data_IF_964639798480
#
_entry.id   IF_964639798480
#
_cell.length_a   1.000
_cell.length_b   1.000
_cell.length_c   1.000
_cell.angle_alpha   90.00
_cell.angle_beta   90.00
_cell.angle_gamma   90.00
#
_symmetry.space_group_name_H-M   'P 1'
#
loop_
_entity.id
_entity.type
_entity.pdbx_description
1 polymer ?
#
# COMPACT_ATOMS: atom_id res chain seq x y z
N UNK A 1 0.09 -6.81 10.85
CA UNK A 1 0.08 -8.38 10.19
C UNK A 1 -0.40 -8.45 9.08
N UNK A 2 0.82 -8.81 8.36
CA UNK A 2 0.87 -9.05 6.92
C UNK A 2 -0.06 -10.27 6.48
N UNK A 3 -1.40 -9.87 5.82
CA UNK A 3 -2.26 -10.77 5.52
C UNK A 3 -2.10 -11.19 4.27
N UNK A 4 -2.24 -12.35 4.23
CA UNK A 4 -2.15 -13.26 2.89
C UNK A 4 -3.47 -13.41 1.93
N UNK A 5 -3.76 -13.15 0.96
CA UNK A 5 -4.75 -13.39 -0.10
C UNK A 5 -5.34 -14.25 -0.08
N UNK A 6 -4.49 -14.91 -0.23
CA UNK A 6 -4.86 -16.98 -0.67
C UNK A 6 -6.27 -17.39 0.54
N UNK A 7 -5.75 -17.00 1.92
CA UNK A 7 -6.17 -17.07 3.48
C UNK A 7 -8.23 -16.75 3.24
N UNK A 8 -7.81 -15.91 2.38
CA UNK A 8 -9.51 -15.88 2.15
C UNK A 8 -10.49 -16.27 1.69
N UNK A 9 -9.44 -16.24 0.21
CA UNK A 9 -10.54 -17.99 -0.62
C UNK A 9 -10.41 -19.47 0.06
N UNK A 10 -9.21 -19.79 0.91
CA UNK A 10 -9.74 -20.52 1.48
C UNK A 10 -10.38 -20.70 2.83
N UNK A 11 -10.44 -19.63 3.38
CA UNK A 11 -12.17 -19.66 4.06
C UNK A 11 -13.16 -19.24 3.11
N UNK A 12 -13.10 -18.78 2.28
CA UNK A 12 -14.14 -18.67 1.23
C UNK A 12 -14.84 -19.79 0.68
N UNK A 13 -13.62 -20.67 0.93
CA UNK A 13 -14.18 -22.22 -0.01
C UNK A 13 -14.84 -23.39 1.25
N UNK A 14 -14.20 -22.83 2.35
CA UNK A 14 -14.82 -23.88 3.25
C UNK A 14 -15.87 -23.58 4.18
N UNK A 15 -16.50 -21.77 4.19
CA UNK A 15 -17.67 -21.29 4.52
C UNK A 15 -18.93 -21.49 3.20
N UNK A 16 -18.74 -21.23 2.65
CA UNK A 16 -19.73 -20.63 1.40
C UNK A 16 -20.09 -22.21 0.80
N UNK A 17 -21.24 -22.56 0.16
CA UNK A 17 -21.99 -23.70 -0.78
C UNK A 17 -20.95 -23.82 -1.56
N UNK A 18 -20.78 -25.85 -1.37
CA UNK A 18 -19.64 -26.08 -2.86
C UNK A 18 -20.19 -25.41 -4.43
N UNK A 19 -19.16 -24.74 -5.21
CA UNK A 19 -19.84 -24.25 -6.39
C UNK A 19 -19.83 -22.68 -6.78
N UNK A 20 -20.07 -22.35 -5.40
CA UNK A 20 -20.04 -20.81 -5.48
C UNK A 20 -19.10 -19.83 -6.17
N UNK A 21 -17.73 -20.16 -5.22
CA UNK A 21 -16.72 -19.93 -6.04
C UNK A 21 -16.68 -19.86 -7.55
N UNK A 22 -16.82 -20.94 -8.13
CA UNK A 22 -17.10 -20.80 -9.43
C UNK A 22 -17.51 -20.39 -10.35
N UNK A 23 -18.76 -19.81 -9.85
CA UNK A 23 -19.95 -19.19 -10.26
C UNK A 23 -19.69 -17.35 -10.70
N UNK A 24 -19.09 -17.37 -9.17
CA UNK A 24 -19.27 -15.71 -9.04
C UNK A 24 -17.77 -15.44 -9.86
N UNK A 25 -16.80 -16.22 -9.94
CA UNK A 25 -15.34 -15.79 -10.81
C UNK A 25 -15.58 -16.61 -12.16
N UNK A 26 -16.80 -16.87 -12.11
CA UNK A 26 -16.60 -17.83 -13.88
C UNK A 26 -14.95 -18.56 -13.85
N UNK A 27 -14.96 -19.72 -12.40
CA UNK A 27 -13.45 -19.98 -13.15
C UNK A 27 -13.70 -21.44 -12.53
N UNK A 28 -13.15 -22.47 -12.58
CA UNK A 28 -12.83 -24.31 -12.81
C UNK A 28 -12.33 -24.49 -11.13
N UNK A 29 -13.01 -25.40 -10.86
CA UNK A 29 -12.54 -25.65 -9.70
C UNK A 29 -10.94 -26.10 -8.71
N UNK A 30 -10.43 -26.10 -10.05
CA UNK A 30 -9.28 -26.39 -10.06
C UNK A 30 -8.42 -24.96 -9.64
N UNK A 31 -8.64 -23.90 -10.17
CA UNK A 31 -8.26 -22.83 -10.10
C UNK A 31 -8.30 -22.18 -9.30
N UNK A 32 -9.48 -22.52 -8.74
CA UNK A 32 -10.14 -21.78 -7.17
C UNK A 32 -9.16 -22.68 -5.81
N UNK A 33 -8.81 -23.85 -6.27
CA UNK A 33 -8.16 -24.48 -5.46
C UNK A 33 -6.47 -23.86 -5.38
N UNK A 34 -6.15 -23.66 -6.35
CA UNK A 34 -4.99 -23.24 -6.32
C UNK A 34 -4.89 -21.73 -6.04
N UNK A 35 -5.75 -20.99 -5.82
CA UNK A 35 -6.47 -19.55 -5.28
C UNK A 35 -6.01 -19.48 -3.66
N UNK A 36 -6.47 -21.02 -3.04
CA UNK A 36 -6.71 -20.85 -1.84
C UNK A 36 -5.34 -21.65 -1.19
N UNK A 37 -5.01 -22.44 -2.12
CA UNK A 37 -3.56 -23.08 -1.13
C UNK A 37 -2.20 -22.17 -0.97
N UNK A 38 -1.90 -22.85 0.54
CA UNK A 38 -0.67 -22.00 1.20
C UNK A 38 0.04 -22.27 0.50
N UNK A 39 0.92 -21.22 -0.36
CA UNK A 39 2.65 -21.18 -0.86
C UNK A 39 3.47 -21.99 -0.14
N UNK A 40 3.01 -22.16 1.15
CA UNK A 40 4.28 -22.54 1.78
C UNK A 40 4.09 -24.08 2.10
N UNK A 41 2.90 -24.71 2.02
CA UNK A 41 2.92 -26.37 1.52
C UNK A 41 2.49 -26.68 0.35
N UNK A 42 2.28 -26.10 -0.61
CA UNK A 42 1.50 -26.70 -1.99
C UNK A 42 2.36 -26.04 -3.23
N UNK A 43 2.55 -26.78 -3.30
CA UNK A 43 3.71 -26.22 -4.93
C UNK A 43 3.07 -25.85 -6.03
N UNK A 44 1.39 -26.18 -6.33
CA UNK A 44 0.89 -25.10 -7.13
C UNK A 44 -0.41 -24.17 -6.74
N UNK A 45 0.38 -22.99 -7.03
CA UNK A 45 -0.37 -21.87 -6.28
C UNK A 45 -0.81 -21.11 -7.84
N UNK A 46 -1.36 -19.92 -7.56
CA UNK A 46 -1.69 -18.97 -8.43
C UNK A 46 -2.01 -17.57 -8.16
N UNK A 47 -2.02 -16.61 -8.62
CA UNK A 47 -2.34 -15.30 -8.21
C UNK A 47 -3.74 -15.24 -8.09
N UNK A 48 -4.37 -14.83 -7.33
CA UNK A 48 -5.80 -14.33 -6.78
C UNK A 48 -6.41 -13.60 -7.41
N UNK A 49 -7.78 -13.16 -7.50
CA UNK A 49 -8.42 -11.69 -7.87
C UNK A 49 -8.06 -10.67 -6.76
N UNK A 50 -7.42 -11.24 -5.79
CA UNK A 50 -7.57 -10.14 -4.68
C UNK A 50 -6.15 -9.27 -4.97
N UNK A 51 -4.97 -10.26 -5.26
CA UNK A 51 -3.63 -10.40 -5.50
C UNK A 51 -3.51 -9.22 -6.91
N UNK A 52 -4.43 -9.64 -7.91
CA UNK A 52 -4.30 -8.76 -8.90
C UNK A 52 -5.14 -7.06 -9.34
N UNK A 53 -6.13 -7.36 -8.16
CA UNK A 53 -6.54 -5.79 -7.52
C UNK A 53 -5.57 -5.20 -6.95
N UNK A 54 -4.76 -5.68 -5.65
CA UNK A 54 -3.25 -5.24 -5.42
C UNK A 54 -2.46 -4.39 -6.05
N UNK A 55 -2.21 -5.26 -7.52
CA UNK A 55 -1.44 -5.10 -8.57
C UNK A 55 -1.55 -3.47 -8.80
N UNK A 56 -2.80 -3.91 -9.37
CA UNK A 56 -4.07 -2.95 -10.37
C UNK A 56 -3.88 -1.81 -9.26
N UNK A 57 -4.61 -1.81 -7.96
CA UNK A 57 -3.92 -0.37 -6.83
C UNK A 57 -2.84 0.20 -6.98
N UNK A 58 -1.96 -0.59 -6.53
CA UNK A 58 -1.08 0.35 -6.56
C UNK A 58 -0.29 0.97 -7.87
N UNK A 59 -0.16 0.17 -9.18
CA UNK A 59 -0.32 1.56 -10.54
C UNK A 59 -0.98 2.31 -10.73
N UNK A 60 -2.11 1.99 -10.38
CA UNK A 60 -2.83 3.60 -9.75
C UNK A 60 -2.94 4.93 -9.46
N UNK A 61 -2.34 4.04 -7.86
CA UNK A 61 -1.44 5.21 -6.88
C UNK A 61 0.08 5.39 -7.45
N UNK A 62 0.77 4.93 -8.18
CA UNK A 62 2.03 4.99 -8.37
C UNK A 62 1.53 6.08 -9.55
N UNK A 63 0.35 6.46 -10.78
CA UNK A 63 -0.30 7.14 -11.59
C UNK A 63 -0.56 8.40 -11.04
N UNK A 64 -0.41 8.52 -9.48
CA UNK A 64 -1.67 9.87 -9.11
C UNK A 64 -3.04 9.73 -8.62
N UNK A 65 -3.55 8.32 -8.79
CA UNK A 65 -4.99 8.24 -8.67
C UNK A 65 -5.42 7.64 -7.63
N UNK A 66 -4.93 8.32 -6.06
CA UNK A 66 -5.37 7.64 -4.62
C UNK A 66 -6.74 7.89 -4.75
N UNK A 67 -7.57 8.95 -5.24
CA UNK A 67 -8.26 9.44 -4.91
C UNK A 67 -9.44 8.43 -5.72
N UNK A 68 -9.24 7.26 -6.92
CA UNK A 68 -10.32 6.12 -7.42
C UNK A 68 -9.85 4.95 -6.83
N UNK A 69 -8.67 4.80 -6.12
CA UNK A 69 -8.03 3.43 -5.32
C UNK A 69 -9.03 3.78 -3.94
N UNK A 70 -9.23 4.73 -3.31
CA UNK A 70 -9.87 5.01 -1.44
C UNK A 70 -11.27 4.80 -1.95
N UNK A 71 -11.94 5.32 -3.40
CA UNK A 71 -13.00 5.01 -3.65
C UNK A 71 -13.89 3.81 -3.56
N UNK A 72 -13.14 3.19 -4.30
CA UNK A 72 -12.56 1.56 -5.01
C UNK A 72 -12.62 0.63 -3.23
N UNK A 73 -11.87 1.11 -2.72
CA UNK A 73 -11.97 0.10 -1.26
C UNK A 73 -12.94 0.82 -0.45
N UNK A 74 -13.64 2.19 -0.33
CA UNK A 74 -14.53 1.99 0.43
C UNK A 74 -15.86 1.59 -0.45
N UNK A 75 -16.37 1.69 -1.48
CA UNK A 75 -16.81 0.34 -1.41
C UNK A 75 -17.08 -0.91 -1.72
N UNK A 76 -15.93 -1.86 -1.26
CA UNK A 76 -15.39 -3.16 -1.09
C UNK A 76 -16.10 -3.03 0.44
N UNK A 77 -15.58 -1.88 1.31
CA UNK A 77 -16.04 -1.94 2.54
C UNK A 77 -17.55 -1.66 3.41
N UNK A 78 -17.92 -1.51 2.33
CA UNK A 78 -19.52 -1.19 2.06
C UNK A 78 -20.34 -2.68 2.96
N UNK A 79 -19.52 -4.19 2.64
CA UNK A 79 -20.18 -5.07 2.53
C UNK A 79 -20.28 -5.75 4.31
N UNK A 80 -19.04 -4.81 4.73
CA UNK A 80 -18.66 -4.87 6.81
C UNK A 80 -19.30 -3.65 7.16
N UNK A 81 -20.27 -2.63 6.87
CA UNK A 81 -20.48 -1.21 6.93
C UNK A 81 -19.16 -0.61 8.10
N UNK A 82 -18.21 -0.42 6.92
CA UNK A 82 -17.65 0.44 7.45
C UNK A 82 -16.42 1.22 6.17
N UNK A 83 -15.72 2.42 6.60
CA UNK A 83 -14.95 2.83 5.16
C UNK A 83 -13.30 2.65 6.32
N UNK A 84 -12.34 2.80 4.55
CA UNK A 84 -11.17 2.68 4.67
C UNK A 84 -10.65 4.05 5.37
N UNK A 85 -10.02 4.00 6.46
CA UNK A 85 -9.44 5.05 6.60
C UNK A 85 -7.75 4.41 6.25
N UNK A 86 -7.05 6.36 5.83
CA UNK A 86 -5.66 5.85 5.42
C UNK A 86 -5.14 5.89 6.64
N UNK A 87 -4.56 4.79 7.16
CA UNK A 87 -3.31 4.30 7.87
C UNK A 87 -2.35 5.30 8.13
N UNK A 88 -2.63 6.29 8.52
CA UNK A 88 -1.05 7.57 9.01
C UNK A 88 -1.62 8.48 8.28
N UNK A 89 -2.55 9.18 8.46
CA UNK A 89 -2.45 10.46 8.48
C UNK A 89 -1.70 10.93 9.51
N UNK A 90 -0.59 11.36 9.30
CA UNK A 90 0.95 12.11 10.04
C UNK A 90 -0.13 13.46 10.66
N UNK A 91 -0.49 13.25 11.70
CA UNK A 91 -1.45 14.79 12.14
C UNK A 91 0.41 15.93 12.88
N UNK A 92 -0.18 16.50 12.34
CA UNK A 92 1.00 17.51 12.71
C UNK A 92 1.59 17.59 14.13
N UNK A 93 2.92 17.60 14.04
CA UNK A 93 3.20 17.09 15.93
C UNK A 93 3.14 18.51 16.20
N UNK A 94 3.71 19.39 15.57
CA UNK A 94 4.07 20.90 15.60
C UNK A 94 2.91 21.76 15.93
N UNK A 95 1.75 21.43 15.43
CA UNK A 95 -0.04 22.30 15.49
C UNK A 95 0.68 23.44 14.68
N UNK A 96 1.76 23.41 13.66
CA UNK A 96 2.01 25.28 13.49
C UNK A 96 2.91 24.81 11.86
N UNK A 97 2.40 25.54 11.20
CA UNK A 97 2.57 25.06 9.66
C UNK A 97 4.12 25.84 9.54
N UNK A 98 4.67 26.79 10.36
CA UNK A 98 6.29 27.20 10.49
C UNK A 98 6.87 26.46 10.87
N UNK A 99 6.72 25.59 12.08
CA UNK A 99 7.14 24.33 12.51
C UNK A 99 7.59 23.10 11.85
N UNK A 100 6.38 22.63 10.65
CA UNK A 100 6.06 21.89 9.82
C UNK A 100 6.82 21.79 8.65
N UNK A 101 7.04 23.45 8.19
CA UNK A 101 7.79 24.26 6.89
C UNK A 101 9.53 23.67 7.42
N UNK A 102 9.85 24.46 8.57
CA UNK A 102 11.36 24.07 9.50
C UNK A 102 11.33 22.28 9.12
N UNK A 103 10.91 21.50 9.57
CA UNK A 103 10.97 20.06 9.57
C UNK A 103 11.04 19.38 8.27
N UNK A 104 10.02 19.88 7.05
CA UNK A 104 9.91 19.76 6.01
C UNK A 104 11.13 20.12 5.44
N UNK A 105 12.24 20.98 5.59
CA UNK A 105 13.43 21.97 4.79
C UNK A 105 14.50 21.16 4.84
N UNK A 106 14.49 20.30 6.52
CA UNK A 106 15.37 19.81 6.95
C UNK A 106 15.59 18.10 6.15
N UNK A 107 14.33 17.76 6.25
CA UNK A 107 14.47 16.05 5.44
C UNK A 107 14.20 15.96 3.85
N UNK A 108 14.12 17.32 3.44
CA UNK A 108 14.77 17.63 1.88
C UNK A 108 16.41 17.67 1.64
N UNK A 109 16.67 18.70 2.71
CA UNK A 109 18.30 18.83 2.93
C UNK A 109 18.76 17.12 2.94
N UNK A 110 18.44 16.60 3.90
CA UNK A 110 19.03 15.05 4.45
C UNK A 110 18.76 14.22 2.80
N UNK A 111 17.84 13.78 2.55
CA UNK A 111 17.48 13.40 1.11
C UNK A 111 18.64 13.89 -0.02
N UNK A 112 18.66 15.07 -0.37
CA UNK A 112 19.15 15.63 -1.12
C UNK A 112 21.34 15.24 -0.50
N UNK A 113 21.44 15.00 0.41
CA UNK A 113 22.88 14.57 1.11
C UNK A 113 22.72 13.24 0.44
N UNK A 114 21.91 12.28 0.61
CA UNK A 114 21.81 11.21 0.01
C UNK A 114 21.76 10.76 -0.93
N UNK A 115 21.39 11.65 -1.64
CA UNK A 115 21.66 11.31 -3.02
C UNK A 115 22.81 11.84 -3.51
N UNK A 116 23.12 12.94 -3.39
CA UNK A 116 24.35 13.08 -3.66
C UNK A 116 25.71 12.37 -3.09
N UNK A 117 25.56 11.94 -2.14
CA UNK A 117 26.39 10.85 -1.64
C UNK A 117 26.73 9.95 -2.42
N UNK A 118 25.10 9.05 -2.71
CA UNK A 118 25.24 7.52 -3.46
C UNK A 118 26.09 8.06 -5.06
N UNK A 119 25.20 9.60 -5.55
CA UNK A 119 25.55 9.41 -6.95
C UNK A 119 27.44 10.00 -7.04
N UNK A 120 28.34 10.28 -5.75
CA UNK A 120 29.43 10.58 -6.24
C UNK A 120 30.04 9.48 -6.71
N UNK A 121 29.75 8.49 -6.35
CA UNK A 121 30.78 7.18 -7.48
C UNK A 121 30.30 6.74 -8.84
N UNK A 122 28.89 7.33 -9.54
CA UNK A 122 28.55 6.54 -10.52
C UNK A 122 27.45 5.82 -10.15
N UNK A 123 27.46 4.88 -8.92
CA UNK A 123 27.29 3.53 -9.04
C UNK A 123 26.04 3.59 -7.18
N UNK A 124 24.63 3.23 -7.62
CA UNK A 124 23.83 3.35 -6.46
C UNK A 124 23.83 1.94 -6.10
N UNK A 125 24.91 1.32 -4.60
CA UNK A 125 24.64 0.35 -3.89
C UNK A 125 23.06 -0.01 -3.58
N UNK A 126 23.06 -1.50 -2.85
CA UNK A 126 21.77 -2.17 -2.56
C UNK A 126 21.51 -0.96 -0.94
N UNK A 127 22.43 -0.69 -0.22
CA UNK A 127 22.30 0.26 1.20
C UNK A 127 22.27 1.73 1.03
N UNK A 128 22.73 2.02 -0.24
CA UNK A 128 22.55 3.42 -0.40
C UNK A 128 20.84 3.72 -1.24
N UNK A 129 20.61 3.05 -1.78
CA UNK A 129 19.12 2.73 -2.16
C UNK A 129 18.66 2.79 -1.41
N UNK A 130 18.38 1.45 -0.12
CA UNK A 130 17.99 1.86 1.07
C UNK A 130 17.53 3.06 1.91
N UNK A 131 18.96 3.95 1.71
CA UNK A 131 18.72 5.24 2.69
C UNK A 131 18.37 6.37 1.44
N UNK A 132 18.70 6.10 0.26
CA UNK A 132 17.80 7.15 -0.21
C UNK A 132 15.97 6.85 0.22
N UNK A 133 15.85 5.83 -0.11
CA UNK A 133 14.21 5.35 0.20
C UNK A 133 13.85 5.62 1.33
N UNK A 134 14.08 5.35 2.55
CA UNK A 134 14.33 5.76 4.11
C UNK A 134 13.76 7.85 3.91
N UNK A 135 14.49 8.22 3.63
CA UNK A 135 15.33 9.51 3.39
C UNK A 135 13.31 10.52 2.53
N UNK A 136 13.75 9.62 1.37
CA UNK A 136 12.45 9.86 0.40
C UNK A 136 11.10 9.96 1.30
N UNK A 137 10.91 8.40 2.06
CA UNK A 137 9.97 8.61 3.06
C UNK A 137 9.44 9.28 3.69
N UNK A 138 10.82 9.92 4.49
CA UNK A 138 10.41 10.76 5.82
C UNK A 138 10.02 12.32 4.71
N UNK A 139 10.29 12.77 4.18
CA UNK A 139 9.81 13.70 3.46
C UNK A 139 8.88 14.03 2.81
N UNK A 140 8.21 12.74 2.86
CA UNK A 140 6.76 12.35 2.62
C UNK A 140 6.09 12.49 3.58
N UNK A 141 6.55 12.23 4.71
CA UNK A 141 5.96 12.13 5.72
C UNK A 141 5.94 13.41 6.68
N UNK A 142 6.60 14.38 6.52
CA UNK A 142 6.99 15.83 6.98
C UNK A 142 6.30 16.63 5.82
N UNK A 143 5.67 16.39 4.71
CA UNK A 143 5.10 16.82 3.56
C UNK A 143 3.73 17.14 4.49
N UNK A 144 3.01 15.50 4.66
CA UNK A 144 1.59 14.97 4.96
C UNK A 144 1.44 15.89 6.29
N UNK A 145 2.45 16.31 7.17
CA UNK A 145 2.07 16.57 8.40
C UNK A 145 1.81 18.47 8.19
N UNK A 146 2.61 18.77 6.83
CA UNK A 146 2.73 20.46 6.49
C UNK A 146 1.36 20.54 6.69
N UNK A 147 0.80 19.72 5.49
CA UNK A 147 -0.52 20.05 4.82
C UNK A 147 -1.97 19.89 6.21
N UNK A 148 -1.40 19.11 7.26
CA UNK A 148 -2.73 18.64 8.21
C UNK A 148 -2.37 20.05 9.15
N UNK A 149 -1.38 20.71 9.14
CA UNK A 149 -0.84 22.11 10.39
C UNK A 149 -1.48 22.97 8.97
N UNK A 150 -1.77 23.28 7.90
CA UNK A 150 -2.07 24.06 7.01
C UNK A 150 -3.77 24.40 6.49
N UNK A 151 -4.71 22.76 7.80
CA UNK A 151 -5.56 22.69 8.09
C UNK A 151 -6.60 22.25 5.85
N UNK A 152 -5.25 22.05 5.16
CA UNK A 152 -5.64 21.70 3.73
C UNK A 152 -6.24 20.49 3.69
N UNK A 153 -5.82 19.24 4.89
CA UNK A 153 -6.41 17.82 4.40
C UNK A 153 -7.40 17.54 5.89
N UNK A 154 -8.53 18.22 5.84
CA UNK A 154 -9.85 17.36 7.41
C UNK A 154 -10.26 16.80 6.36
#
# INVERSE_FOLDING_TARGET
MQFDSWRIFHVAKKVLPKGILQQIYTRSARLIDSWSADPRFCEVTARNPLDRMKILFAELSMAGRDAEVIAALDWLSEVVDRRTERLGQECSDKKSVDGEVADLAVAMGDLAAQVRYAMADGQVDSAESIRIKKAAMELAKEADQLLDAAGVRR
#
